data_IF_020254937796
#
_entry.id   IF_020254937796
#
_cell.length_a   1.000
_cell.length_b   1.000
_cell.length_c   1.000
_cell.angle_alpha   90.00
_cell.angle_beta   90.00
_cell.angle_gamma   90.00
#
_symmetry.space_group_name_H-M   'P 1'
#
loop_
_entity.id
_entity.type
_entity.pdbx_description
1 polymer ?
#
# COMPACT_ATOMS: atom_id res chain seq x y z
N UNK A 1 -15.67 6.75 -12.37
CA UNK A 1 -14.13 6.51 -12.08
C UNK A 1 -14.24 5.10 -11.13
N UNK A 2 -15.11 4.50 -10.81
CA UNK A 2 -15.56 3.61 -9.25
C UNK A 2 -14.67 2.73 -9.41
N UNK A 3 -14.02 1.93 -10.59
CA UNK A 3 -13.36 0.59 -10.18
C UNK A 3 -11.81 0.51 -9.91
N UNK A 4 -11.29 2.19 -9.54
CA UNK A 4 -10.00 2.29 -9.46
C UNK A 4 -9.89 2.22 -7.94
N UNK A 5 -11.09 2.48 -6.76
CA UNK A 5 -10.76 2.38 -5.44
C UNK A 5 -10.16 1.32 -5.04
N UNK A 6 -11.37 0.41 -5.41
CA UNK A 6 -10.77 -1.08 -5.13
C UNK A 6 -9.52 -1.90 -5.48
N UNK A 7 -9.23 -1.49 -6.75
CA UNK A 7 -7.71 -2.07 -7.17
C UNK A 7 -6.65 -1.50 -5.77
N UNK A 8 -6.95 0.15 -5.85
CA UNK A 8 -5.73 0.78 -4.77
C UNK A 8 -6.08 0.03 -3.04
N UNK A 9 -6.98 -0.60 -3.37
CA UNK A 9 -7.43 -1.10 -1.74
C UNK A 9 -7.01 -2.30 -1.28
N UNK A 10 -6.81 -3.39 -2.78
CA UNK A 10 -6.28 -4.16 -2.74
C UNK A 10 -4.85 -4.38 -2.98
N UNK A 11 -3.93 -3.53 -3.60
CA UNK A 11 -2.31 -2.87 -3.55
C UNK A 11 -2.07 -2.93 -1.98
N UNK A 12 -2.58 -1.91 -1.65
CA UNK A 12 -2.82 -1.97 0.17
C UNK A 12 -2.49 -2.90 0.71
N UNK A 13 -3.39 -3.43 0.48
CA UNK A 13 -3.92 -5.03 1.51
C UNK A 13 -2.99 -5.97 0.60
N UNK A 14 -2.57 -6.23 -0.47
CA UNK A 14 -1.38 -7.23 -0.95
C UNK A 14 -0.17 -6.76 0.08
N UNK A 15 0.27 -5.34 0.14
CA UNK A 15 1.40 -4.86 0.70
C UNK A 15 1.54 -5.54 2.34
N UNK A 16 0.23 -5.30 2.84
CA UNK A 16 0.05 -5.64 4.10
C UNK A 16 0.25 -6.93 4.75
N UNK A 17 -0.23 -7.45 3.67
CA UNK A 17 -0.20 -9.47 3.94
C UNK A 17 1.10 -9.57 3.42
N UNK A 18 1.68 -9.00 2.92
CA UNK A 18 3.41 -9.50 2.61
C UNK A 18 4.05 -8.87 4.45
N UNK A 19 3.64 -7.73 4.40
CA UNK A 19 4.62 -7.34 5.35
C UNK A 19 4.27 -8.48 6.98
N UNK A 20 2.76 -9.20 7.07
CA UNK A 20 2.51 -9.94 7.99
C UNK A 20 2.48 -11.23 7.99
N UNK A 21 3.34 -11.44 6.43
CA UNK A 21 3.78 -13.04 6.49
C UNK A 21 5.52 -12.85 6.60
N UNK A 22 5.65 -12.79 7.73
CA UNK A 22 7.26 -12.39 8.11
C UNK A 22 7.51 -14.32 8.14
N UNK A 23 7.43 -14.78 7.63
CA UNK A 23 8.02 -16.63 8.68
C UNK A 23 8.97 -16.86 7.55
N UNK A 24 8.90 -17.29 6.09
CA UNK A 24 9.26 -18.23 5.68
C UNK A 24 10.35 -17.91 3.97
N UNK A 25 9.94 -16.75 3.95
CA UNK A 25 10.88 -16.24 2.35
C UNK A 25 11.24 -14.97 2.65
N UNK A 26 11.17 -13.94 3.40
CA UNK A 26 11.88 -12.96 3.26
C UNK A 26 12.54 -12.01 4.57
N UNK A 27 14.00 -11.82 4.40
CA UNK A 27 15.01 -11.49 5.51
C UNK A 27 14.18 -9.85 6.20
N UNK A 28 13.88 -10.16 7.41
CA UNK A 28 13.27 -9.14 8.49
C UNK A 28 13.26 -7.76 7.92
N UNK A 29 14.17 -7.29 7.76
CA UNK A 29 14.65 -6.36 6.85
C UNK A 29 13.93 -5.47 5.84
N UNK A 30 13.90 -6.31 4.91
CA UNK A 30 13.65 -6.30 3.55
C UNK A 30 12.42 -5.75 3.97
N UNK A 31 11.43 -7.23 4.48
CA UNK A 31 9.92 -7.03 4.51
C UNK A 31 9.45 -5.97 5.40
N UNK A 32 10.13 -4.72 5.91
CA UNK A 32 10.32 -3.65 6.75
C UNK A 32 10.63 -2.72 5.96
N UNK A 33 11.24 -2.13 4.97
CA UNK A 33 11.63 -1.42 4.55
C UNK A 33 10.53 -0.99 2.83
N UNK A 34 10.20 -2.88 2.40
CA UNK A 34 9.01 -2.67 1.54
C UNK A 34 7.48 -2.36 2.06
N UNK A 35 7.38 -2.82 3.15
CA UNK A 35 6.27 -2.17 3.95
C UNK A 35 6.17 -0.48 4.02
N UNK A 36 7.23 0.10 4.71
CA UNK A 36 7.12 1.41 4.34
C UNK A 36 7.02 2.06 3.31
N UNK A 37 8.18 1.73 2.35
CA UNK A 37 7.91 2.45 1.33
C UNK A 37 6.15 2.29 0.29
N UNK A 38 5.64 1.00 0.51
CA UNK A 38 4.07 0.76 -0.14
C UNK A 38 3.31 1.12 0.70
N UNK A 39 3.29 1.86 2.23
CA UNK A 39 2.29 2.37 3.04
C UNK A 39 2.87 3.83 2.82
N UNK A 40 3.86 4.29 2.54
CA UNK A 40 4.07 5.98 1.93
C UNK A 40 3.77 5.86 0.72
N UNK A 41 3.66 5.01 -0.26
CA UNK A 41 2.92 5.02 -1.71
C UNK A 41 0.82 5.02 -1.61
N UNK A 42 0.83 4.18 -0.58
CA UNK A 42 -0.39 4.36 -0.27
C UNK A 42 -1.31 5.36 -0.11
N UNK A 43 -0.33 6.36 1.13
CA UNK A 43 -0.57 7.62 1.79
C UNK A 43 -0.48 8.65 0.60
N UNK A 44 0.53 8.67 0.14
CA UNK A 44 0.64 10.04 -1.21
C UNK A 44 -0.64 9.96 -2.26
N UNK A 45 -0.74 8.43 -2.31
CA UNK A 45 -1.91 8.48 -3.46
C UNK A 45 -3.53 8.66 -3.09
N UNK A 46 -3.66 8.20 -1.77
CA UNK A 46 -4.50 8.58 -1.32
C UNK A 46 -5.03 10.43 -1.20
N UNK A 47 -3.93 10.85 -0.80
CA UNK A 47 -3.61 12.51 -0.51
C UNK A 47 -4.12 12.93 -1.39
N UNK A 48 -3.50 12.52 -2.87
CA UNK A 48 -3.60 12.79 -4.47
C UNK A 48 -5.02 13.02 -4.34
N UNK A 49 -5.27 11.92 -4.57
CA UNK A 49 -7.26 11.39 -4.83
C UNK A 49 -8.36 12.47 -4.16
N UNK A 50 -7.61 12.35 -2.86
CA UNK A 50 -8.42 13.59 -1.84
C UNK A 50 -8.65 14.78 -2.49
N UNK A 51 -7.07 15.01 -2.80
CA UNK A 51 -7.13 16.87 -3.21
C UNK A 51 -7.47 17.07 -4.61
N UNK A 52 -8.08 15.56 -5.54
CA UNK A 52 -8.41 15.35 -6.89
C UNK A 52 -10.12 15.67 -6.70
N UNK A 53 -10.53 15.57 -5.38
CA UNK A 53 -12.51 15.58 -4.97
C UNK A 53 -12.37 16.85 -4.57
N UNK A 54 -11.49 17.68 -4.23
CA UNK A 54 -12.06 18.97 -3.66
C UNK A 54 -12.25 19.64 -5.26
N UNK A 55 -11.47 19.63 -6.05
CA UNK A 55 -11.95 20.65 -7.46
C UNK A 55 -13.05 20.68 -8.25
#
# INVERSE_FOLDING_TARGET
MKTNRIIYFLLIAAGAIIMATRDQWVKKEYAMCVGIILLMFGIYKTSKNWTNTEQ
#
